data_IF_089776791953
#
_entry.id   IF_089776791953
#
_cell.length_a   1.000
_cell.length_b   1.000
_cell.length_c   1.000
_cell.angle_alpha   90.00
_cell.angle_beta   90.00
_cell.angle_gamma   90.00
#
_symmetry.space_group_name_H-M   'P 1'
#
loop_
_entity.id
_entity.type
_entity.pdbx_description
1 polymer ?
#
# COMPACT_ATOMS: atom_id res chain seq x y z
N UNK A 1 -55.12 20.20 69.72
CA UNK A 1 -54.50 21.38 68.73
C UNK A 1 -54.09 19.71 68.02
N UNK A 2 -54.46 19.78 66.72
CA UNK A 2 -53.81 18.08 65.99
C UNK A 2 -52.33 17.84 65.48
N UNK A 3 -51.58 16.99 65.93
CA UNK A 3 -50.47 16.86 65.68
C UNK A 3 -50.41 15.94 64.49
N UNK A 4 -49.59 16.35 63.09
CA UNK A 4 -49.90 15.84 62.05
C UNK A 4 -47.91 15.35 62.07
N UNK A 5 -48.48 13.79 61.52
CA UNK A 5 -46.89 12.95 61.52
C UNK A 5 -46.71 13.16 60.03
N UNK A 6 -45.79 13.79 59.66
CA UNK A 6 -45.26 13.93 58.13
C UNK A 6 -44.11 12.10 58.06
N UNK A 7 -44.57 11.35 57.23
CA UNK A 7 -44.51 10.08 57.01
C UNK A 7 -43.38 10.62 55.58
N UNK A 8 -42.04 10.40 55.30
CA UNK A 8 -41.24 11.22 54.75
C UNK A 8 -41.30 9.09 53.63
N UNK A 9 -41.80 8.94 52.87
CA UNK A 9 -41.33 7.72 52.20
C UNK A 9 -40.34 7.82 50.99
N UNK A 10 -39.41 7.76 51.68
CA UNK A 10 -38.21 7.01 50.53
C UNK A 10 -37.93 6.06 49.30
N UNK A 11 -38.43 6.22 48.69
CA UNK A 11 -38.58 4.76 47.73
C UNK A 11 -36.76 5.28 47.28
N UNK A 12 -36.45 4.31 47.85
CA UNK A 12 -35.39 3.73 47.26
C UNK A 12 -35.28 3.07 45.59
N UNK A 13 -35.15 3.66 44.51
CA UNK A 13 -34.62 3.26 43.18
C UNK A 13 -33.40 2.54 43.07
N UNK A 14 -33.16 1.31 43.50
CA UNK A 14 -31.95 0.62 42.83
C UNK A 14 -32.27 0.54 41.35
N UNK A 15 -31.40 1.60 40.41
CA UNK A 15 -30.93 1.50 39.31
C UNK A 15 -30.15 0.56 39.14
N UNK A 16 -30.79 -0.67 38.49
CA UNK A 16 -29.61 -1.79 38.02
C UNK A 16 -28.62 -1.20 36.95
N UNK A 17 -27.66 -0.61 37.09
CA UNK A 17 -26.75 -0.31 35.86
C UNK A 17 -26.70 -1.78 35.38
N UNK A 18 -27.14 -1.69 34.51
CA UNK A 18 -26.71 -2.99 33.44
C UNK A 18 -25.26 -2.54 32.80
N UNK A 19 -24.21 -2.97 33.21
CA UNK A 19 -22.63 -3.32 32.80
C UNK A 19 -23.32 -3.05 30.87
N UNK A 20 -22.97 -2.23 30.36
CA UNK A 20 -22.69 -2.20 28.70
C UNK A 20 -21.37 -3.29 28.46
N UNK A 21 -21.76 -4.54 28.82
CA UNK A 21 -20.94 -5.34 28.30
C UNK A 21 -20.68 -5.62 26.54
N UNK A 22 -19.89 -4.48 26.24
CA UNK A 22 -19.03 -4.01 25.10
C UNK A 22 -18.14 -5.12 24.81
N UNK A 23 -18.97 -6.44 24.79
CA UNK A 23 -18.58 -7.26 23.13
C UNK A 23 -18.28 -6.85 22.34
N UNK A 24 -17.23 -6.13 22.64
CA UNK A 24 -15.94 -6.07 21.17
C UNK A 24 -15.41 -6.87 21.21
N UNK A 25 -15.91 -8.30 21.00
CA UNK A 25 -15.08 -9.48 20.29
C UNK A 25 -14.09 -8.48 19.22
N UNK A 26 -13.02 -8.16 20.07
CA UNK A 26 -11.74 -8.07 19.14
C UNK A 26 -12.03 -9.64 17.84
N UNK A 27 -11.79 -9.18 17.01
CA UNK A 27 -11.87 -9.70 16.21
C UNK A 27 -10.49 -10.46 16.41
N UNK A 28 -10.29 -11.29 16.66
CA UNK A 28 -8.36 -11.59 17.31
C UNK A 28 -8.33 -11.78 15.92
N UNK A 29 -6.93 -10.96 15.94
CA UNK A 29 -6.49 -11.28 13.94
C UNK A 29 -6.43 -12.54 13.90
N UNK A 30 -6.87 -13.36 12.91
CA UNK A 30 -6.95 -15.02 12.44
C UNK A 30 -5.34 -14.69 12.38
N UNK A 31 -4.73 -15.73 13.17
CA UNK A 31 -3.72 -16.12 12.64
C UNK A 31 -2.84 -16.50 11.32
N UNK A 32 -4.27 -16.84 10.64
CA UNK A 32 -3.93 -17.19 9.46
C UNK A 32 -4.42 -16.25 7.97
N UNK A 33 -4.67 -14.87 8.22
CA UNK A 33 -5.23 -14.11 7.12
C UNK A 33 -4.31 -13.30 6.80
N UNK A 34 -3.27 -13.99 5.84
CA UNK A 34 -3.15 -12.45 4.85
C UNK A 34 -3.45 -11.36 4.32
N UNK A 35 -2.77 -10.02 4.65
CA UNK A 35 -3.46 -8.85 3.97
C UNK A 35 -2.88 -8.44 3.02
N UNK A 36 -3.05 -8.46 1.71
CA UNK A 36 -2.47 -7.57 0.61
C UNK A 36 -3.23 -6.51 0.05
N UNK A 37 -2.68 -5.66 0.09
CA UNK A 37 -2.92 -4.26 -0.48
C UNK A 37 -2.52 -4.01 -2.13
N UNK A 38 -2.72 -3.64 -2.99
CA UNK A 38 -2.87 -3.32 -4.23
C UNK A 38 -3.07 -1.40 -5.08
N UNK A 39 -2.71 -1.10 -5.65
CA UNK A 39 -2.63 0.27 -6.06
C UNK A 39 -1.79 0.52 -7.53
N UNK A 40 -2.22 1.77 -8.00
CA UNK A 40 -1.53 2.10 -9.41
C UNK A 40 -1.79 3.40 -9.64
N UNK A 41 -1.39 4.29 -10.57
CA UNK A 41 -1.59 5.63 -10.76
C UNK A 41 -0.99 6.85 -9.92
N UNK A 42 0.44 6.05 -9.45
CA UNK A 42 1.10 7.24 -8.86
C UNK A 42 1.96 8.84 -9.33
N UNK A 43 0.78 9.20 -9.21
CA UNK A 43 2.10 10.64 -9.54
C UNK A 43 3.00 11.00 -8.84
N UNK A 44 4.00 11.13 -9.17
CA UNK A 44 5.22 11.89 -8.29
C UNK A 44 5.16 13.44 -7.97
N UNK A 45 4.05 13.79 -8.32
CA UNK A 45 4.11 15.07 -8.11
C UNK A 45 2.45 15.63 -7.56
N UNK A 46 2.11 14.41 -7.39
CA UNK A 46 0.41 14.76 -6.53
C UNK A 46 0.43 14.86 -5.47
N UNK A 47 -0.14 15.20 -4.03
CA UNK A 47 0.08 14.70 -2.86
C UNK A 47 -0.29 13.20 -2.69
N UNK A 48 0.02 12.95 -1.70
CA UNK A 48 -0.45 11.49 -1.65
C UNK A 48 -0.52 10.98 -0.22
N UNK A 49 -1.97 12.11 0.33
CA UNK A 49 -2.64 11.46 1.79
C UNK A 49 -2.99 10.19 2.08
N UNK A 50 -3.11 9.17 0.77
CA UNK A 50 -3.98 7.81 0.89
C UNK A 50 -2.68 6.94 1.44
N UNK A 51 -1.62 7.09 1.56
CA UNK A 51 -0.50 6.47 2.15
C UNK A 51 -0.51 6.47 3.91
N UNK A 52 -1.35 7.62 4.18
CA UNK A 52 -1.40 7.64 5.68
C UNK A 52 -2.15 6.19 6.13
N UNK A 53 -3.55 6.16 4.76
CA UNK A 53 -4.32 4.79 5.26
C UNK A 53 -3.72 3.79 5.14
N UNK A 54 -2.93 3.46 4.01
CA UNK A 54 -2.19 2.41 3.18
C UNK A 54 -1.26 2.33 4.51
N UNK A 55 -0.48 2.93 5.39
CA UNK A 55 0.34 2.50 6.42
C UNK A 55 -0.60 2.19 7.73
N UNK A 56 -1.41 2.22 8.02
CA UNK A 56 -2.54 1.87 9.24
C UNK A 56 -3.38 0.44 9.08
N UNK A 57 -3.14 0.51 7.74
CA UNK A 57 -3.48 -1.00 7.47
C UNK A 57 -2.99 -2.24 7.62
N UNK A 58 -1.44 -1.71 8.14
CA UNK A 58 -0.32 -3.19 7.70
C UNK A 58 -0.72 -4.49 6.98
N UNK A 59 0.00 -3.98 5.67
CA UNK A 59 -0.41 -5.36 4.91
C UNK A 59 0.98 -6.31 4.63
N UNK A 60 0.70 -7.02 4.48
CA UNK A 60 2.01 -8.04 4.48
C UNK A 60 2.63 -8.18 3.33
N UNK A 61 1.77 -7.37 1.75
CA UNK A 61 2.47 -7.57 0.86
C UNK A 61 1.67 -6.42 0.23
N UNK A 62 2.00 -5.34 -0.32
CA UNK A 62 1.56 -4.09 -1.34
C UNK A 62 2.00 -4.10 -2.61
N UNK A 63 1.27 -4.66 -3.84
CA UNK A 63 0.95 -4.99 -5.18
C UNK A 63 1.08 -3.46 -5.93
N UNK A 64 2.18 -2.95 -6.24
CA UNK A 64 2.42 -1.67 -7.45
C UNK A 64 2.15 -2.28 -8.66
N UNK A 65 0.58 -1.76 -9.39
CA UNK A 65 0.44 -3.15 -10.04
C UNK A 65 0.66 -1.95 -11.66
N UNK A 66 0.80 -0.84 -11.57
CA UNK A 66 1.81 -0.05 -12.90
C UNK A 66 1.16 1.18 -13.02
N UNK A 67 1.86 2.51 -13.50
CA UNK A 67 1.72 3.80 -13.39
C UNK A 67 2.58 4.07 -12.13
N UNK A 68 3.85 3.99 -11.90
CA UNK A 68 4.32 4.13 -10.46
C UNK A 68 4.71 5.34 -10.49
N UNK A 69 4.90 5.90 -11.80
CA UNK A 69 5.00 7.74 -11.73
C UNK A 69 5.03 8.21 -13.22
N UNK A 70 4.51 9.33 -13.09
CA UNK A 70 4.01 9.74 -14.52
C UNK A 70 5.55 10.25 -15.04
N UNK A 71 5.99 10.36 -16.26
CA UNK A 71 7.39 10.74 -16.91
C UNK A 71 8.01 10.61 -17.97
N UNK A 72 6.64 10.78 -18.96
CA UNK A 72 6.94 10.44 -19.97
C UNK A 72 7.81 11.26 -20.60
N UNK A 73 8.88 10.77 -21.76
CA UNK A 73 9.74 11.43 -22.35
C UNK A 73 9.50 11.32 -23.72
N UNK A 74 9.76 12.20 -24.43
CA UNK A 74 10.15 12.22 -26.08
C UNK A 74 11.65 11.71 -26.62
N UNK A 75 12.44 12.16 -25.27
CA UNK A 75 13.93 11.37 -25.76
C UNK A 75 14.36 10.44 -25.62
N UNK A 76 15.16 9.73 -26.12
CA UNK A 76 15.76 8.42 -25.97
C UNK A 76 16.73 8.67 -24.65
N UNK A 77 17.22 9.77 -23.95
CA UNK A 77 17.89 9.82 -22.99
C UNK A 77 16.98 9.41 -21.68
N UNK A 78 15.35 9.48 -21.91
CA UNK A 78 14.33 9.19 -20.82
C UNK A 78 14.78 10.38 -19.73
N UNK A 79 15.21 11.51 -19.43
CA UNK A 79 15.52 12.29 -18.54
C UNK A 79 14.27 12.86 -17.76
N UNK A 80 13.01 13.19 -18.20
CA UNK A 80 11.76 13.51 -17.45
C UNK A 80 11.46 11.69 -16.68
N UNK A 81 11.76 10.60 -17.15
CA UNK A 81 11.17 9.47 -16.41
C UNK A 81 12.04 9.28 -15.35
N UNK A 82 13.33 9.09 -15.70
CA UNK A 82 14.42 9.59 -14.58
C UNK A 82 14.23 10.15 -13.42
N UNK A 83 13.86 11.88 -13.68
CA UNK A 83 13.46 12.61 -12.83
C UNK A 83 11.90 12.12 -11.71
N UNK A 84 11.16 11.75 -12.56
CA UNK A 84 9.76 11.34 -12.07
C UNK A 84 10.29 10.41 -11.08
N UNK A 85 11.49 9.39 -11.12
CA UNK A 85 11.58 8.00 -10.21
C UNK A 85 12.69 8.60 -8.93
N UNK A 86 13.45 9.50 -9.32
CA UNK A 86 13.76 10.52 -8.61
C UNK A 86 13.11 11.17 -7.47
N UNK A 87 12.47 11.72 -7.72
CA UNK A 87 11.14 12.53 -6.94
C UNK A 87 10.40 11.60 -6.14
N UNK A 88 9.67 10.18 -6.68
CA UNK A 88 9.41 9.81 -6.43
C UNK A 88 10.03 8.67 -5.02
N UNK A 89 10.91 8.62 -4.97
CA UNK A 89 12.15 8.09 -3.96
C UNK A 89 12.17 9.10 -3.01
N UNK A 90 12.06 10.23 -3.07
CA UNK A 90 12.47 11.21 -2.52
C UNK A 90 11.11 11.20 -1.34
N UNK A 91 9.67 11.44 -2.15
CA UNK A 91 8.16 11.18 -1.72
C UNK A 91 8.24 9.66 -0.34
N UNK A 92 9.06 8.91 -1.07
CA UNK A 92 8.70 7.60 -0.21
C UNK A 92 9.47 8.00 0.80
N UNK A 93 11.07 8.73 0.82
CA UNK A 93 11.87 8.47 2.27
C UNK A 93 11.20 9.04 2.89
N UNK A 94 10.61 10.78 2.36
CA UNK A 94 9.67 11.82 3.25
C UNK A 94 8.54 10.80 4.17
N UNK A 95 7.35 10.38 3.23
CA UNK A 95 6.86 9.60 3.90
C UNK A 95 6.76 8.50 4.86
N UNK A 96 8.57 7.86 4.51
CA UNK A 96 8.99 6.57 5.97
C UNK A 96 7.95 5.39 5.50
N UNK A 97 7.84 5.21 4.17
CA UNK A 97 7.43 4.19 3.18
C UNK A 97 8.02 3.01 3.78
N UNK A 98 7.81 2.11 4.61
CA UNK A 98 8.54 0.97 5.19
C UNK A 98 7.46 -0.67 5.43
N UNK A 99 6.80 -0.56 4.11
CA UNK A 99 6.29 -2.09 3.70
C UNK A 99 6.92 -2.79 2.61
N UNK A 100 6.61 -4.19 2.79
CA UNK A 100 6.89 -4.58 1.15
C UNK A 100 6.14 -4.19 0.22
N UNK A 101 7.31 -3.65 -1.16
CA UNK A 101 6.09 -4.09 -2.12
C UNK A 101 6.77 -5.00 -3.13
N UNK A 102 5.74 -5.43 -4.27
CA UNK A 102 6.08 -5.93 -5.00
C UNK A 102 5.42 -5.06 -6.43
N UNK A 103 5.85 -4.86 -7.43
CA UNK A 103 6.13 -3.97 -7.86
C UNK A 103 5.84 -4.18 -9.70
N UNK A 104 5.26 -4.22 -10.64
CA UNK A 104 5.30 -4.09 -12.29
C UNK A 104 4.82 -2.75 -13.27
N UNK A 105 5.31 -2.99 -13.90
CA UNK A 105 4.88 -1.44 -14.83
C UNK A 105 3.55 -1.64 -15.54
N UNK A 106 3.18 0.01 -16.28
CA UNK A 106 2.55 0.31 -16.86
C UNK A 106 2.91 1.10 -17.99
N UNK A 107 1.90 1.53 -19.33
CA UNK A 107 2.49 2.31 -20.27
C UNK A 107 3.28 3.85 -19.46
N UNK A 108 3.00 4.61 -18.45
CA UNK A 108 3.59 5.77 -18.21
C UNK A 108 5.36 5.15 -17.48
N UNK A 109 5.20 4.13 -16.93
CA UNK A 109 6.52 3.94 -16.53
C UNK A 109 7.68 2.93 -17.90
N UNK A 110 7.08 2.94 -18.70
CA UNK A 110 7.48 2.87 -19.93
C UNK A 110 8.59 4.28 -20.47
N UNK A 111 7.53 5.07 -20.09
CA UNK A 111 8.17 6.99 -20.20
C UNK A 111 7.69 7.06 -21.64
N UNK A 112 6.20 6.37 -21.64
CA UNK A 112 5.36 6.61 -23.08
C UNK A 112 4.05 6.49 -22.55
N UNK A 113 3.39 7.31 -22.45
CA UNK A 113 1.50 7.40 -22.68
C UNK A 113 0.77 6.64 -23.69
N UNK A 114 0.48 5.42 -23.55
CA UNK A 114 -0.18 4.31 -24.43
C UNK A 114 1.01 3.60 -25.48
N UNK A 115 2.52 3.33 -24.62
CA UNK A 115 3.17 2.97 -24.70
C UNK A 115 3.49 1.49 -24.60
N UNK A 116 4.22 0.52 -24.94
CA UNK A 116 3.87 -1.05 -24.60
C UNK A 116 5.08 -1.70 -25.21
N UNK A 117 5.05 -2.75 -25.63
CA UNK A 117 5.93 -3.62 -25.97
C UNK A 117 6.75 -3.40 -26.91
N UNK A 118 6.32 -2.45 -28.52
CA UNK A 118 7.00 -1.82 -29.35
C UNK A 118 7.59 -0.67 -29.06
N UNK A 119 7.76 -0.02 -28.13
CA UNK A 119 8.12 1.13 -27.13
C UNK A 119 10.02 1.15 -27.74
N UNK A 120 10.34 1.79 -28.49
CA UNK A 120 11.84 1.76 -28.51
C UNK A 120 13.17 1.95 -27.77
N UNK A 121 12.47 2.63 -26.27
CA UNK A 121 13.61 2.71 -25.36
C UNK A 121 12.89 1.99 -24.09
N UNK A 122 12.05 1.04 -24.22
CA UNK A 122 11.67 -0.10 -23.34
C UNK A 122 12.81 -0.46 -22.35
N UNK A 123 13.91 -0.85 -23.01
CA UNK A 123 14.61 -1.80 -21.74
C UNK A 123 15.80 -0.56 -21.24
N UNK A 124 15.70 0.93 -21.65
CA UNK A 124 16.65 1.97 -20.44
C UNK A 124 15.19 2.05 -19.66
N UNK A 125 13.92 2.13 -20.02
CA UNK A 125 12.75 2.70 -18.75
C UNK A 125 13.38 1.63 -17.93
N UNK A 126 12.91 -0.01 -18.37
CA UNK A 126 13.09 -1.10 -17.28
C UNK A 126 14.77 -1.22 -16.35
N UNK A 127 15.48 -0.88 -17.00
CA UNK A 127 16.80 -0.08 -15.99
C UNK A 127 16.75 0.67 -14.79
N UNK A 128 15.82 1.67 -14.93
CA UNK A 128 15.22 2.83 -14.33
C UNK A 128 14.15 2.35 -13.31
N UNK A 129 13.19 1.41 -14.03
CA UNK A 129 11.88 0.58 -13.07
C UNK A 129 12.75 -0.17 -11.87
N UNK A 130 13.79 -1.33 -12.30
CA UNK A 130 14.68 -1.86 -11.62
C UNK A 130 15.68 -1.26 -10.95
N UNK A 131 16.11 -0.25 -11.16
CA UNK A 131 17.08 0.69 -10.18
C UNK A 131 15.94 1.56 -8.91
N UNK A 132 14.82 1.70 -9.22
CA UNK A 132 13.66 2.35 -8.52
C UNK A 132 13.42 1.40 -7.26
N UNK A 133 12.93 0.12 -8.07
CA UNK A 133 12.35 -0.61 -6.81
C UNK A 133 13.92 -1.07 -5.79
N UNK A 134 15.00 -1.07 -6.01
CA UNK A 134 16.12 -1.63 -5.50
C UNK A 134 16.28 -3.66 -5.93
N UNK A 135 15.65 -3.68 -7.39
CA UNK A 135 15.66 -4.66 -7.82
C UNK A 135 17.53 -5.49 -8.23
N UNK A 136 17.16 -6.52 -7.05
CA UNK A 136 18.69 -7.11 -6.76
C UNK A 136 19.25 -7.41 -8.84
N UNK A 137 20.94 -6.84 -8.96
CA UNK A 137 21.54 -7.07 -9.85
C UNK A 137 21.35 -8.73 -10.64
N UNK A 138 21.45 -9.58 -9.77
CA UNK A 138 20.89 -11.18 -9.87
C UNK A 138 19.69 -11.57 -10.25
N UNK A 139 18.55 -10.66 -10.41
CA UNK A 139 17.33 -11.13 -10.52
C UNK A 139 17.27 -11.50 -11.77
N UNK A 140 16.29 -12.41 -12.15
CA UNK A 140 16.07 -12.88 -14.10
C UNK A 140 15.80 -11.61 -14.98
N UNK A 141 15.08 -10.55 -14.34
CA UNK A 141 14.49 -9.30 -14.72
C UNK A 141 15.95 -8.75 -15.27
N UNK A 142 16.90 -8.42 -15.07
CA UNK A 142 17.95 -7.83 -15.10
C UNK A 142 18.51 -8.21 -16.68
N UNK A 143 18.44 -9.80 -17.01
CA UNK A 143 19.10 -10.31 -18.46
C UNK A 143 17.71 -10.74 -19.46
N UNK A 144 17.14 -10.52 -19.14
CA UNK A 144 15.58 -10.80 -20.23
C UNK A 144 14.82 -9.25 -20.41
N UNK A 145 14.34 -9.14 -21.12
CA UNK A 145 13.04 -8.63 -21.85
C UNK A 145 12.25 -8.97 -20.71
N UNK A 146 11.41 -7.34 -20.81
CA UNK A 146 10.79 -7.59 -19.80
C UNK A 146 10.29 -7.64 -18.16
N UNK A 147 9.55 -7.44 -17.24
CA UNK A 147 9.20 -7.34 -15.97
C UNK A 147 8.34 -8.35 -15.11
N UNK A 148 7.99 -9.42 -16.20
CA UNK A 148 6.94 -10.45 -15.60
C UNK A 148 7.50 -11.54 -14.65
N UNK A 149 7.28 -11.88 -13.63
CA UNK A 149 8.05 -12.73 -12.71
C UNK A 149 6.94 -13.41 -11.96
N UNK A 150 6.99 -14.50 -11.58
CA UNK A 150 6.29 -15.03 -9.85
C UNK A 150 7.49 -14.99 -8.64
N UNK A 151 6.59 -14.75 -7.56
CA UNK A 151 7.17 -14.03 -6.61
C UNK A 151 5.93 -15.17 -5.44
N UNK A 152 7.50 -15.86 -5.13
CA UNK A 152 6.83 -17.26 -4.03
C UNK A 152 7.25 -16.34 -2.58
N UNK A 153 6.28 -16.17 -1.52
CA UNK A 153 6.36 -15.59 0.00
C UNK A 153 5.84 -16.93 0.87
N UNK A 154 6.73 -17.00 1.64
CA UNK A 154 6.34 -17.79 2.93
C UNK A 154 5.18 -17.13 3.67
N UNK A 155 4.55 -18.05 3.74
CA UNK A 155 3.60 -17.15 4.79
C UNK A 155 2.70 -18.15 6.04
N UNK A 156 2.94 -17.53 7.03
CA UNK A 156 2.46 -19.18 8.38
C UNK A 156 2.23 -21.00 8.15
N UNK A 157 3.68 -21.23 7.35
CA UNK A 157 3.71 -22.18 7.25
C UNK A 157 3.13 -22.78 5.96
N UNK A 158 2.45 -21.94 5.14
CA UNK A 158 2.07 -22.25 3.61
C UNK A 158 2.85 -21.46 2.93
N UNK A 159 3.14 -21.78 1.42
CA UNK A 159 3.98 -20.91 0.05
C UNK A 159 2.70 -20.31 -0.75
N UNK A 160 2.66 -18.98 -0.70
CA UNK A 160 1.95 -18.19 -2.04
C UNK A 160 2.39 -17.30 -2.97
N UNK A 161 2.20 -18.15 -4.14
CA UNK A 161 2.57 -18.17 -5.43
C UNK A 161 1.85 -16.51 -5.66
N UNK A 162 2.74 -15.26 -6.41
CA UNK A 162 1.84 -14.58 -6.69
C UNK A 162 2.52 -14.52 -8.52
N UNK A 163 2.01 -14.49 -9.01
CA UNK A 163 2.46 -14.70 -11.32
C UNK A 163 1.53 -13.60 -11.78
#
# INVERSE_FOLDING_TARGET
MKKYLFILLVLNVWGCSSKKINNIKNISDNPSQMRIGYGSCLSQDKPMPIFNAIKSENFDLFLMIGDNVYGDSKTESLEELASAYNRQRQNFSKMKIDFPFEAIWDDHDYGLNDGGKDYSFKEKSKELFLYFWNISSNDPRRTRSGLYHDVLKDFKGSTIQFI
#
